data_IF_976139257766
#
_entry.id   IF_976139257766
#
_cell.length_a   1.000
_cell.length_b   1.000
_cell.length_c   1.000
_cell.angle_alpha   90.00
_cell.angle_beta   90.00
_cell.angle_gamma   90.00
#
_symmetry.space_group_name_H-M   'P 1'
#
loop_
_entity.id
_entity.type
_entity.pdbx_description
1 polymer ?
#
# COMPACT_ATOMS: atom_id res chain seq x y z
N UNK A 1 -6.55 7.87 13.85
CA UNK A 1 -6.93 6.69 13.53
C UNK A 1 -8.18 6.55 12.31
N UNK A 2 -7.97 5.91 11.36
CA UNK A 2 -8.94 6.19 10.23
C UNK A 2 -10.08 4.95 10.88
N UNK A 3 -11.48 4.89 10.51
CA UNK A 3 -12.48 3.79 11.30
C UNK A 3 -12.93 3.22 9.56
N UNK A 4 -13.80 2.09 9.62
CA UNK A 4 -13.96 0.86 8.50
C UNK A 4 -15.24 1.85 7.86
N UNK A 5 -16.13 2.76 8.67
CA UNK A 5 -17.41 3.28 8.14
C UNK A 5 -16.95 4.69 8.62
N UNK A 6 -16.05 5.11 7.41
CA UNK A 6 -15.80 6.46 7.46
C UNK A 6 -15.74 7.48 9.22
N UNK A 7 -16.91 7.26 9.51
CA UNK A 7 -16.69 7.46 11.17
C UNK A 7 -17.27 9.37 10.82
N UNK A 8 -17.63 10.30 10.07
CA UNK A 8 -17.49 11.44 9.80
C UNK A 8 -19.06 12.05 10.99
N UNK A 9 -18.86 13.25 10.87
CA UNK A 9 -19.76 14.05 11.79
C UNK A 9 -21.08 14.16 10.61
N UNK A 10 -22.19 13.84 10.47
CA UNK A 10 -22.69 14.39 9.53
C UNK A 10 -23.12 16.03 9.75
N UNK A 11 -23.33 16.61 10.45
CA UNK A 11 -23.59 18.48 10.46
C UNK A 11 -22.49 18.60 10.30
N UNK A 12 -21.41 18.50 10.17
CA UNK A 12 -20.30 19.58 10.00
C UNK A 12 -19.87 18.93 8.49
N UNK A 13 -18.93 20.30 8.37
CA UNK A 13 -18.65 20.45 7.21
C UNK A 13 -17.44 19.43 6.67
N UNK A 14 -16.74 19.40 5.79
CA UNK A 14 -15.88 19.12 5.69
C UNK A 14 -14.55 19.36 6.26
N UNK A 15 -13.90 20.55 6.40
CA UNK A 15 -13.38 21.28 7.03
C UNK A 15 -13.54 21.42 8.62
N UNK A 16 -14.55 21.61 8.65
CA UNK A 16 -15.69 20.84 10.65
C UNK A 16 -14.80 19.61 11.14
N UNK A 17 -15.20 18.64 9.84
CA UNK A 17 -14.58 17.49 10.21
C UNK A 17 -13.22 17.24 10.30
N UNK A 18 -12.64 17.81 9.95
CA UNK A 18 -10.93 17.34 9.61
C UNK A 18 -10.73 18.27 11.03
N UNK A 19 -11.35 19.45 11.14
CA UNK A 19 -10.48 20.35 12.18
C UNK A 19 -10.72 19.66 13.61
N UNK A 20 -11.73 18.63 13.80
CA UNK A 20 -12.45 18.77 14.96
C UNK A 20 -11.63 18.11 15.96
N UNK A 21 -10.50 17.27 15.78
CA UNK A 21 -9.65 16.65 16.43
C UNK A 21 -8.81 17.76 17.05
N UNK A 22 -8.42 18.78 16.35
CA UNK A 22 -7.84 20.51 16.63
C UNK A 22 -8.89 20.75 18.06
N UNK A 23 -9.69 21.02 17.51
CA UNK A 23 -10.85 21.59 18.08
C UNK A 23 -11.35 21.18 19.59
N UNK A 24 -11.15 19.57 20.04
CA UNK A 24 -11.30 18.93 20.97
C UNK A 24 -9.83 18.99 21.97
N UNK A 25 -8.37 19.57 21.32
CA UNK A 25 -7.56 19.84 21.70
C UNK A 25 -7.10 21.41 22.26
N UNK A 26 -8.57 21.94 22.20
CA UNK A 26 -8.34 23.34 22.44
C UNK A 26 -7.31 24.13 21.50
N UNK A 27 -7.31 23.61 20.58
CA UNK A 27 -6.52 24.64 19.50
C UNK A 27 -7.28 26.46 18.86
N UNK A 28 -7.02 27.03 18.64
CA UNK A 28 -7.30 28.20 18.18
C UNK A 28 -8.23 27.98 16.83
N UNK A 29 -9.23 28.62 16.16
CA UNK A 29 -9.72 28.52 15.16
C UNK A 29 -9.39 28.56 14.08
N UNK A 30 -8.86 29.68 13.86
CA UNK A 30 -7.68 30.42 13.19
C UNK A 30 -6.78 29.35 12.53
N UNK A 31 -5.86 28.88 13.68
CA UNK A 31 -4.91 27.66 13.59
C UNK A 31 -5.39 26.36 13.07
N UNK A 32 -6.77 25.93 13.75
CA UNK A 32 -6.90 24.33 13.15
C UNK A 32 -7.94 24.59 11.66
N UNK A 33 -8.60 25.38 11.51
CA UNK A 33 -8.68 26.21 10.11
C UNK A 33 -7.54 25.94 9.33
N UNK A 34 -6.69 26.76 9.18
CA UNK A 34 -5.70 26.90 7.85
C UNK A 34 -5.02 25.35 7.85
N UNK A 35 -4.78 24.62 9.19
CA UNK A 35 -3.95 23.49 9.10
C UNK A 35 -4.96 22.21 8.54
N UNK A 36 -6.28 22.66 8.35
CA UNK A 36 -7.34 21.41 8.21
C UNK A 36 -7.54 22.14 6.58
N UNK A 37 -7.02 23.27 6.00
CA UNK A 37 -7.01 23.48 4.72
C UNK A 37 -6.02 22.92 3.89
N UNK A 38 -4.58 22.85 4.81
CA UNK A 38 -3.52 22.18 4.03
C UNK A 38 -3.50 20.96 4.00
N UNK A 39 -4.47 19.86 5.01
CA UNK A 39 -4.32 18.57 4.82
C UNK A 39 -5.28 18.19 4.26
N UNK A 40 -6.52 19.02 3.60
CA UNK A 40 -7.78 18.82 2.68
C UNK A 40 -7.11 19.09 1.26
N UNK A 41 -6.15 19.79 1.22
CA UNK A 41 -5.66 19.71 -0.37
C UNK A 41 -4.77 19.18 -0.41
N UNK A 42 -4.14 18.15 0.49
CA UNK A 42 -2.95 16.92 0.55
C UNK A 42 -3.74 15.78 0.15
N UNK A 43 -4.96 15.73 0.31
CA UNK A 43 -5.78 14.59 0.10
C UNK A 43 -6.72 14.69 -0.65
N UNK A 44 -6.57 15.98 -1.80
CA UNK A 44 -7.45 15.70 -3.27
C UNK A 44 -8.67 16.44 -3.14
N UNK A 45 -8.98 16.86 -1.99
CA UNK A 45 -10.05 17.78 -1.66
C UNK A 45 -10.22 19.30 -1.70
N UNK A 46 -9.28 19.92 -2.34
CA UNK A 46 -9.53 20.92 -2.74
C UNK A 46 -11.05 22.02 -3.36
N UNK A 47 -11.92 22.31 -2.72
CA UNK A 47 -12.51 22.90 -3.51
C UNK A 47 -14.18 21.86 -2.93
N UNK A 48 -13.87 21.33 -1.95
CA UNK A 48 -14.38 20.68 -1.27
C UNK A 48 -15.22 20.95 0.41
N UNK A 49 -14.67 22.15 0.76
CA UNK A 49 -14.78 22.43 1.94
C UNK A 49 -15.60 22.77 3.14
N UNK A 50 -16.84 23.17 2.15
CA UNK A 50 -17.94 23.36 2.80
C UNK A 50 -18.79 22.40 2.94
N UNK A 51 -18.54 21.45 1.84
CA UNK A 51 -19.33 20.12 1.80
C UNK A 51 -19.60 19.03 2.95
N UNK A 52 -20.95 18.95 3.05
CA UNK A 52 -21.20 17.77 4.20
C UNK A 52 -20.99 16.53 3.75
N UNK A 53 -20.66 15.65 4.67
CA UNK A 53 -20.90 14.14 4.26
C UNK A 53 -21.52 13.76 2.94
N UNK A 54 -23.37 13.65 3.44
CA UNK A 54 -24.12 13.27 2.52
C UNK A 54 -23.99 14.02 0.90
N UNK A 55 -22.89 15.14 0.50
CA UNK A 55 -22.94 15.94 -0.39
C UNK A 55 -21.22 14.99 -1.09
N UNK A 56 -20.64 14.22 -0.39
CA UNK A 56 -19.17 13.50 -1.04
C UNK A 56 -19.87 11.93 -1.43
N UNK A 57 -18.81 11.94 -2.24
CA UNK A 57 -19.23 10.41 -2.62
C UNK A 57 -18.07 9.29 -1.67
N UNK A 58 -18.35 8.06 -1.32
CA UNK A 58 -17.92 7.67 -0.56
C UNK A 58 -16.51 7.06 0.00
N UNK A 59 -15.65 7.34 -1.78
CA UNK A 59 -14.05 7.83 -1.94
C UNK A 59 -13.91 9.16 -1.16
N UNK A 60 -14.54 10.01 -1.38
CA UNK A 60 -14.45 11.06 -0.86
C UNK A 60 -14.42 11.64 0.62
N UNK A 61 -15.68 10.82 1.01
CA UNK A 61 -16.04 11.16 2.32
C UNK A 61 -14.82 9.97 3.45
N UNK A 62 -14.22 9.25 2.85
CA UNK A 62 -12.40 8.19 3.03
C UNK A 62 -11.99 9.19 3.20
N UNK A 63 -11.07 10.02 2.14
CA UNK A 63 -10.30 11.09 1.71
C UNK A 63 -10.64 11.96 2.94
N UNK A 64 -11.94 12.75 3.75
CA UNK A 64 -12.14 13.06 4.99
C UNK A 64 -11.53 12.91 6.08
N UNK A 65 -11.99 11.59 6.16
CA UNK A 65 -11.79 10.75 7.21
C UNK A 65 -10.04 10.47 7.39
N UNK A 66 -9.62 10.37 6.47
CA UNK A 66 -7.67 10.39 6.35
C UNK A 66 -7.26 11.78 6.69
N UNK A 67 -7.73 12.67 5.84
CA UNK A 67 -7.49 13.76 6.51
C UNK A 67 -7.51 14.55 7.88
N UNK A 68 -8.72 13.79 8.74
CA UNK A 68 -9.23 14.13 9.87
C UNK A 68 -8.06 13.79 10.56
N UNK A 69 -7.29 12.35 10.26
CA UNK A 69 -6.55 11.30 11.24
C UNK A 69 -5.21 12.10 11.31
N UNK A 70 -4.88 12.90 10.00
CA UNK A 70 -3.65 13.41 10.04
C UNK A 70 -3.24 14.66 10.36
N UNK A 71 -4.86 15.61 10.71
CA UNK A 71 -4.60 16.85 11.23
C UNK A 71 -3.60 17.30 12.36
N UNK A 72 -3.51 16.27 13.47
CA UNK A 72 -2.83 16.08 14.49
C UNK A 72 -1.17 15.63 14.06
N UNK A 73 -1.04 15.36 13.18
CA UNK A 73 0.45 14.66 12.34
C UNK A 73 0.58 14.04 13.57
N UNK A 74 -0.03 12.62 13.02
CA UNK A 74 0.46 11.68 14.55
C UNK A 74 1.41 11.09 14.22
N UNK A 75 2.52 10.42 14.92
CA UNK A 75 3.80 9.77 15.24
C UNK A 75 3.70 8.49 14.50
N UNK A 76 2.28 7.51 15.00
CA UNK A 76 2.00 6.67 14.61
C UNK A 76 0.34 6.66 14.20
N UNK A 77 0.27 6.09 13.14
CA UNK A 77 -1.07 6.15 12.46
C UNK A 77 -2.05 4.64 11.96
N UNK A 78 -3.14 4.73 12.50
CA UNK A 78 -3.44 3.62 12.58
C UNK A 78 -4.76 3.67 11.91
N UNK A 79 -4.75 2.28 10.79
CA UNK A 79 -5.71 2.56 9.70
C UNK A 79 -6.31 0.82 10.01
N UNK A 80 -8.02 0.74 10.44
CA UNK A 80 -8.85 -0.30 10.17
C UNK A 80 -9.56 -0.21 9.52
N UNK A 81 -9.65 -1.62 8.36
CA UNK A 81 -10.11 -1.75 7.25
C UNK A 81 -10.48 -0.52 6.32
N UNK A 82 -9.46 0.80 5.82
CA UNK A 82 -9.76 1.74 5.45
C UNK A 82 -10.58 1.57 4.02
N UNK A 83 -10.84 0.86 3.27
CA UNK A 83 -11.01 0.53 2.09
C UNK A 83 -12.22 -0.51 1.77
N UNK A 84 -12.77 -1.32 2.82
CA UNK A 84 -13.78 -2.45 2.72
C UNK A 84 -15.11 -1.81 2.05
N UNK A 85 -15.17 -0.61 2.40
CA UNK A 85 -16.68 0.05 2.40
C UNK A 85 -16.52 0.43 1.16
N UNK A 86 -15.74 0.50 0.13
CA UNK A 86 -15.59 1.09 -1.55
C UNK A 86 -15.66 0.25 -2.49
N UNK A 87 -16.49 0.63 -3.73
CA UNK A 87 -16.87 -0.51 -4.46
C UNK A 87 -15.07 -0.51 -5.44
N UNK A 88 -14.96 -1.78 -5.56
CA UNK A 88 -13.72 -2.09 -6.56
C UNK A 88 -13.03 -0.86 -7.45
N UNK A 89 -13.37 0.31 -8.03
CA UNK A 89 -12.86 0.96 -8.64
C UNK A 89 -12.19 2.24 -7.93
N UNK A 90 -12.64 2.38 -6.97
CA UNK A 90 -12.71 3.87 -5.86
C UNK A 90 -11.47 2.92 -4.86
N UNK A 91 -11.92 1.73 -4.39
CA UNK A 91 -11.07 1.00 -3.70
C UNK A 91 -9.30 1.39 -4.24
N UNK A 92 -9.40 0.88 -5.48
CA UNK A 92 -8.16 1.01 -6.02
C UNK A 92 -7.17 2.04 -5.86
N UNK A 93 -8.27 3.46 -6.55
CA UNK A 93 -7.75 4.90 -6.76
C UNK A 93 -7.28 5.26 -5.26
N UNK A 94 -8.44 4.84 -4.13
CA UNK A 94 -7.75 4.86 -2.80
C UNK A 94 -6.71 4.23 -2.36
N UNK A 95 -6.29 3.18 -2.82
CA UNK A 95 -4.73 2.28 -2.55
C UNK A 95 -3.35 3.16 -2.80
N UNK A 96 -3.58 3.58 -4.57
CA UNK A 96 -2.69 4.41 -4.98
C UNK A 96 -2.43 5.60 -4.23
N UNK A 97 -3.97 6.42 -3.56
CA UNK A 97 -3.41 7.63 -3.31
C UNK A 97 -3.13 7.84 -1.93
N UNK A 98 -3.00 6.32 -1.39
CA UNK A 98 -2.56 5.96 -0.20
C UNK A 98 -0.74 5.49 0.01
N UNK A 99 -0.67 4.97 -1.01
CA UNK A 99 0.66 4.80 -1.38
C UNK A 99 1.43 6.28 -1.43
N UNK A 100 1.10 7.34 -2.69
CA UNK A 100 1.60 8.35 -2.43
C UNK A 100 1.71 9.10 -1.05
N UNK A 101 0.33 8.88 -0.27
CA UNK A 101 0.88 9.58 0.69
C UNK A 101 1.55 8.62 2.02
N UNK A 102 1.94 7.69 1.70
CA UNK A 102 2.97 6.70 2.52
C UNK A 102 4.31 7.54 2.20
N UNK A 103 4.56 7.92 1.15
CA UNK A 103 5.88 7.69 0.65
C UNK A 103 6.38 9.17 0.64
N UNK A 104 5.25 10.21 0.80
CA UNK A 104 5.59 11.61 0.90
C UNK A 104 5.70 11.65 2.83
N UNK A 105 4.77 11.42 3.67
CA UNK A 105 4.58 11.30 5.12
C UNK A 105 5.73 10.79 5.60
N UNK A 106 6.15 9.95 5.39
CA UNK A 106 7.08 8.49 5.85
C UNK A 106 7.11 8.35 7.44
N UNK A 107 5.95 8.04 7.65
CA UNK A 107 5.15 8.05 9.23
C UNK A 107 5.20 6.14 9.30
N UNK A 108 5.20 5.48 10.24
CA UNK A 108 4.85 4.47 11.00
C UNK A 108 3.28 4.22 10.65
N UNK A 109 2.93 3.03 9.98
CA UNK A 109 1.31 3.42 9.40
C UNK A 109 1.24 1.49 10.03
N UNK A 110 0.15 1.37 10.75
CA UNK A 110 -0.41 0.07 10.88
C UNK A 110 -2.00 0.20 10.93
N UNK A 111 -1.49 -0.98 9.22
CA UNK A 111 -2.56 -1.38 8.81
C UNK A 111 -3.62 -2.49 9.04
N UNK A 112 -4.97 -2.13 9.12
CA UNK A 112 -5.32 -3.88 9.21
C UNK A 112 -6.57 -3.96 8.47
N UNK A 113 -6.22 -5.24 7.60
CA UNK A 113 -7.17 -5.79 6.62
C UNK A 113 -7.90 -6.77 6.69
N UNK A 114 -8.84 -7.40 6.35
CA UNK A 114 -9.05 -9.10 5.82
C UNK A 114 -8.35 -9.49 4.52
N UNK A 115 -8.62 -8.30 3.42
CA UNK A 115 -8.30 -8.28 2.29
C UNK A 115 -6.34 -8.41 2.01
N UNK A 116 -6.26 -9.81 1.54
CA UNK A 116 -4.67 -10.23 1.66
C UNK A 116 -3.74 -9.24 0.36
N UNK A 117 -4.54 -9.47 -0.77
CA UNK A 117 -3.93 -8.34 -1.76
C UNK A 117 -3.63 -6.84 -1.70
N UNK A 118 -4.46 -6.44 -0.30
CA UNK A 118 -4.54 -5.43 0.12
C UNK A 118 -3.07 -5.21 0.74
N UNK A 119 -3.07 -6.37 1.63
CA UNK A 119 -2.11 -6.33 2.79
C UNK A 119 -0.36 -6.23 1.80
N UNK A 120 -0.57 -7.02 0.58
CA UNK A 120 0.53 -7.31 -0.46
C UNK A 120 0.83 -6.26 -0.64
N UNK A 121 0.21 -5.15 -1.46
CA UNK A 121 0.18 -3.77 -2.01
C UNK A 121 1.03 -2.85 -1.27
N UNK A 122 0.72 -3.00 0.25
CA UNK A 122 0.58 -1.59 0.83
C UNK A 122 1.65 -1.85 2.30
N UNK A 123 1.71 -2.91 2.52
CA UNK A 123 2.75 -3.04 3.84
C UNK A 123 4.28 -3.75 3.63
N UNK A 124 4.95 -3.40 4.03
CA UNK A 124 6.45 -3.51 3.64
C UNK A 124 6.35 -4.81 4.93
N UNK A 125 5.65 -4.93 6.13
CA UNK A 125 5.61 -6.26 6.83
C UNK A 125 3.82 -6.32 7.12
N UNK A 126 4.11 -8.04 6.95
CA UNK A 126 2.42 -8.46 7.66
C UNK A 126 2.59 -9.25 8.63
N UNK A 127 1.92 -9.31 9.61
CA UNK A 127 1.16 -10.21 10.92
C UNK A 127 0.15 -10.81 10.35
N UNK A 128 0.35 -12.05 10.43
CA UNK A 128 -0.98 -13.25 9.82
C UNK A 128 -1.59 -13.22 11.45
N UNK A 129 -2.93 -13.24 12.03
CA UNK A 129 -3.38 -13.33 13.02
C UNK A 129 -4.52 -14.22 13.25
N UNK A 130 -4.74 -15.37 13.74
CA UNK A 130 -5.46 -16.26 14.24
C UNK A 130 -5.96 -16.47 15.21
N UNK A 131 -7.41 -16.36 15.96
CA UNK A 131 -7.78 -16.59 17.25
C UNK A 131 -7.20 -15.33 18.50
N UNK A 132 -6.63 -14.27 17.74
CA UNK A 132 -5.96 -13.20 18.62
C UNK A 132 -4.87 -13.13 19.22
N UNK A 133 -3.62 -14.47 18.69
CA UNK A 133 -2.72 -14.75 18.27
C UNK A 133 -1.86 -14.58 17.15
N UNK A 134 -0.51 -14.00 17.02
CA UNK A 134 0.32 -13.78 16.03
C UNK A 134 0.91 -15.49 15.33
N UNK A 135 0.58 -15.72 14.36
CA UNK A 135 0.81 -16.75 13.41
C UNK A 135 2.25 -16.20 12.86
N UNK A 136 2.21 -15.40 12.52
CA UNK A 136 3.93 -15.04 11.88
C UNK A 136 3.56 -13.95 11.55
N UNK A 137 5.12 -13.04 11.62
CA UNK A 137 5.07 -11.63 10.88
C UNK A 137 6.42 -11.65 9.74
N UNK A 138 6.59 -11.13 8.91
CA UNK A 138 7.28 -11.45 7.59
C UNK A 138 7.08 -10.24 6.75
N UNK A 139 7.67 -9.94 5.70
CA UNK A 139 7.23 -9.42 4.13
C UNK A 139 6.10 -10.35 3.33
N UNK A 140 5.77 -9.76 2.26
CA UNK A 140 5.31 -10.47 1.70
C UNK A 140 6.02 -12.01 0.78
N UNK A 141 6.98 -11.61 0.64
CA UNK A 141 7.39 -12.61 -0.40
C UNK A 141 7.39 -13.93 0.66
N UNK A 142 8.55 -13.49 2.20
CA UNK A 142 8.60 -14.47 3.20
C UNK A 142 7.55 -15.48 3.21
N UNK A 143 5.66 -14.47 3.73
CA UNK A 143 4.71 -15.27 3.97
C UNK A 143 4.17 -16.58 2.68
N UNK A 144 4.76 -16.13 1.57
CA UNK A 144 4.15 -17.18 0.16
C UNK A 144 5.31 -18.18 0.29
N UNK A 145 6.84 -17.57 -0.09
CA UNK A 145 7.54 -18.68 0.35
C UNK A 145 7.61 -19.77 1.27
N UNK A 146 7.73 -19.05 2.54
CA UNK A 146 8.19 -20.29 3.62
C UNK A 146 6.99 -19.79 4.76
N UNK A 147 5.88 -20.06 4.26
CA UNK A 147 4.49 -20.13 5.64
C UNK A 147 4.87 -20.66 6.89
N UNK A 148 5.04 -20.47 7.83
CA UNK A 148 5.40 -20.88 9.31
C UNK A 148 4.03 -21.81 9.88
N UNK A 149 2.75 -21.46 9.11
CA UNK A 149 2.14 -22.91 9.60
C UNK A 149 0.91 -23.16 8.85
N UNK A 150 0.24 -24.41 8.71
CA UNK A 150 -0.77 -24.92 7.67
C UNK A 150 -1.92 -23.45 7.50
N UNK A 151 -2.17 -22.34 8.33
CA UNK A 151 -3.18 -21.56 8.33
C UNK A 151 -2.58 -20.48 7.22
N UNK A 152 -1.39 -20.10 7.27
CA UNK A 152 -0.72 -19.07 6.48
C UNK A 152 -0.36 -19.80 5.24
N UNK A 153 -0.33 -20.75 5.23
CA UNK A 153 -0.41 -21.69 3.73
C UNK A 153 -1.36 -21.34 2.88
N UNK A 154 -2.73 -21.55 3.57
CA UNK A 154 -3.47 -21.90 3.28
C UNK A 154 -4.27 -20.27 2.91
N UNK A 155 -3.75 -19.53 3.89
CA UNK A 155 -4.23 -17.84 3.36
C UNK A 155 -3.41 -17.15 2.27
N UNK A 156 -2.26 -17.71 2.38
CA UNK A 156 -1.35 -17.51 1.08
C UNK A 156 -1.56 -18.33 -0.09
N UNK A 157 -2.66 -19.16 -0.19
CA UNK A 157 -2.79 -20.12 -1.04
C UNK A 157 -2.86 -19.76 -2.75
N UNK A 158 -3.85 -18.51 -2.73
CA UNK A 158 -4.09 -17.80 -3.74
C UNK A 158 -3.53 -16.79 -4.34
N UNK A 159 -2.42 -16.39 -3.84
CA UNK A 159 -1.84 -15.06 -4.15
C UNK A 159 -1.12 -15.48 -5.18
N UNK A 160 -1.22 -14.88 -6.26
CA UNK A 160 -0.13 -14.65 -7.75
C UNK A 160 1.58 -14.75 -6.95
N UNK A 161 2.20 -15.55 -6.87
CA UNK A 161 3.41 -15.43 -6.90
C UNK A 161 4.39 -14.33 -7.47
N UNK A 162 3.92 -14.31 -8.67
CA UNK A 162 4.18 -12.89 -9.72
C UNK A 162 4.24 -11.21 -9.05
N UNK A 163 3.12 -11.54 -7.87
CA UNK A 163 3.25 -10.01 -7.10
C UNK A 163 3.97 -9.98 -6.47
N UNK A 164 4.44 -11.01 -5.23
CA UNK A 164 5.30 -11.15 -4.09
C UNK A 164 7.03 -11.17 -4.72
N UNK A 165 7.48 -12.22 -5.41
CA UNK A 165 8.50 -12.61 -5.49
C UNK A 165 9.52 -11.52 -6.16
N UNK A 166 10.53 -11.39 -5.72
CA UNK A 166 11.97 -10.12 -5.95
C UNK A 166 12.50 -10.81 -7.37
N UNK A 167 13.23 -9.96 -8.17
CA UNK A 167 14.17 -10.10 -8.97
C UNK A 167 15.20 -10.93 -8.35
N UNK A 168 15.39 -10.01 -7.13
CA UNK A 168 16.80 -10.86 -6.53
C UNK A 168 16.51 -12.00 -5.87
N UNK A 169 15.40 -12.72 -5.86
CA UNK A 169 15.41 -14.18 -5.43
C UNK A 169 14.96 -15.51 -6.54
N UNK A 170 14.78 -14.63 -8.03
CA UNK A 170 14.83 -15.45 -8.97
C UNK A 170 16.47 -15.50 -9.86
N UNK A 171 17.04 -14.37 -9.77
CA UNK A 171 18.11 -13.99 -10.41
C UNK A 171 19.51 -14.98 -10.69
N UNK A 172 19.57 -15.38 -10.92
CA UNK A 172 21.25 -16.17 -11.40
C UNK A 172 22.97 -15.08 -11.43
N UNK A 173 23.77 -15.82 -10.91
CA UNK A 173 25.21 -15.39 -11.54
C UNK A 173 25.03 -14.82 -13.05
N UNK A 174 26.20 -13.63 -12.93
CA UNK A 174 26.19 -12.70 -14.03
C UNK A 174 26.93 -14.23 -15.06
N UNK A 175 26.45 -14.34 -16.27
CA UNK A 175 27.20 -15.45 -17.10
C UNK A 175 27.19 -14.94 -18.39
N UNK A 176 26.30 -14.08 -18.85
CA UNK A 176 26.33 -13.37 -20.25
C UNK A 176 26.89 -11.60 -20.43
N UNK A 177 27.61 -11.25 -21.33
CA UNK A 177 28.06 -10.30 -21.40
C UNK A 177 27.25 -9.17 -22.30
N UNK A 178 26.35 -9.56 -22.98
CA UNK A 178 25.09 -9.11 -23.46
C UNK A 178 23.71 -8.83 -22.50
N UNK A 179 23.27 -7.16 -22.54
CA UNK A 179 22.00 -7.41 -21.40
C UNK A 179 20.89 -6.61 -22.04
N UNK A 180 19.64 -7.14 -22.39
CA UNK A 180 18.66 -6.42 -22.82
C UNK A 180 18.14 -5.60 -22.34
N UNK A 181 18.77 -5.20 -21.18
CA UNK A 181 18.17 -4.47 -20.07
C UNK A 181 18.44 -4.52 -18.75
N UNK A 182 17.83 -3.45 -17.82
CA UNK A 182 18.26 -3.59 -16.60
C UNK A 182 17.22 -3.26 -15.70
N UNK A 183 17.16 -4.30 -14.77
CA UNK A 183 15.72 -4.52 -13.30
C UNK A 183 15.91 -4.13 -12.07
N UNK A 184 15.38 -3.55 -11.16
CA UNK A 184 15.65 -3.25 -9.78
C UNK A 184 15.62 -4.83 -9.35
N UNK A 185 16.12 -5.03 -8.38
CA UNK A 185 16.29 -6.05 -7.53
C UNK A 185 15.10 -6.49 -6.28
N UNK A 186 14.59 -5.62 -5.96
CA UNK A 186 13.00 -5.71 -5.33
C UNK A 186 11.93 -4.97 -6.07
N UNK A 187 12.08 -5.10 -7.43
CA UNK A 187 11.05 -5.11 -8.10
C UNK A 187 10.40 -6.27 -8.04
N UNK A 188 8.95 -6.75 -7.85
CA UNK A 188 8.29 -8.10 -8.36
C UNK A 188 8.33 -8.66 -10.12
N UNK A 189 8.26 -9.74 -9.85
CA UNK A 189 7.83 -10.70 -10.96
C UNK A 189 6.96 -9.68 -11.90
N UNK A 190 5.80 -9.52 -11.68
CA UNK A 190 4.92 -8.87 -12.45
C UNK A 190 4.96 -7.58 -12.50
N UNK A 191 6.06 -6.86 -12.09
CA UNK A 191 6.30 -5.50 -12.76
C UNK A 191 7.40 -5.51 -13.49
N UNK A 192 8.28 -6.49 -13.76
CA UNK A 192 9.35 -6.79 -14.86
C UNK A 192 8.66 -7.91 -16.17
N UNK A 193 8.03 -8.23 -15.83
CA UNK A 193 7.53 -9.10 -17.03
C UNK A 193 7.35 -8.50 -18.32
N UNK A 194 6.45 -7.54 -18.66
CA UNK A 194 6.64 -7.09 -19.71
C UNK A 194 8.02 -6.77 -20.23
N UNK A 195 9.15 -6.49 -19.60
CA UNK A 195 9.74 -5.74 -19.91
C UNK A 195 11.21 -6.95 -20.55
N UNK A 196 11.12 -8.15 -19.75
CA UNK A 196 11.87 -9.01 -19.71
C UNK A 196 11.42 -10.35 -20.89
N UNK A 197 9.86 -9.92 -21.06
CA UNK A 197 9.28 -10.92 -21.70
C UNK A 197 9.80 -10.97 -23.33
N UNK A 198 9.81 -12.07 -24.00
CA UNK A 198 10.54 -11.29 -25.65
C UNK A 198 11.67 -10.98 -25.79
N UNK A 199 13.02 -10.84 -24.16
CA UNK A 199 14.18 -10.23 -24.77
C UNK A 199 14.51 -11.93 -24.88
N UNK A 200 15.69 -11.67 -25.94
CA UNK A 200 17.07 -12.33 -26.15
C UNK A 200 17.87 -12.43 -25.42
N UNK A 201 18.10 -10.92 -24.33
CA UNK A 201 18.97 -11.37 -23.59
C UNK A 201 18.47 -10.92 -22.28
N UNK A 202 19.43 -11.89 -21.30
CA UNK A 202 19.25 -11.21 -20.02
C UNK A 202 19.41 -9.68 -19.76
N UNK A 203 18.45 -9.31 -18.30
CA UNK A 203 18.18 -8.18 -17.95
C UNK A 203 19.41 -8.52 -16.36
N UNK A 204 20.27 -7.24 -16.47
CA UNK A 204 20.78 -6.83 -15.21
C UNK A 204 20.02 -6.73 -13.76
N UNK A 205 20.16 -7.39 -12.91
CA UNK A 205 19.57 -7.16 -11.86
C UNK A 205 20.45 -5.95 -11.06
N UNK A 206 20.32 -4.84 -10.81
CA UNK A 206 20.57 -3.83 -10.07
C UNK A 206 20.19 -3.60 -8.60
N UNK A 207 21.19 -3.46 -7.65
CA UNK A 207 20.69 -2.37 -6.15
C UNK A 207 22.15 -1.51 -6.04
N UNK A 208 21.61 -0.21 -5.43
CA UNK A 208 22.60 0.57 -5.07
C UNK A 208 23.04 1.27 -6.84
N UNK A 209 22.82 1.24 -8.20
CA UNK A 209 23.95 1.43 -9.18
C UNK A 209 24.93 -0.12 -9.22
N UNK A 210 24.95 -1.17 -8.89
CA UNK A 210 25.86 -2.27 -8.94
C UNK A 210 24.81 -3.45 -9.62
N UNK A 211 25.51 -4.01 -10.49
CA UNK A 211 24.64 -5.54 -11.06
C UNK A 211 25.20 -6.74 -10.13
N UNK A 212 24.05 -6.79 -9.26
CA UNK A 212 24.27 -8.05 -8.62
C UNK A 212 23.77 -9.29 -8.99
N UNK A 213 23.11 -9.40 -10.28
CA UNK A 213 23.14 -11.07 -11.08
C UNK A 213 22.26 -10.67 -12.53
N UNK A 214 21.91 -11.32 -13.19
CA UNK A 214 21.21 -11.46 -14.13
C UNK A 214 19.55 -12.27 -14.25
N UNK A 215 18.64 -11.95 -14.76
CA UNK A 215 17.48 -12.67 -14.94
C UNK A 215 17.31 -12.71 -16.43
N UNK A 216 16.68 -13.80 -17.04
CA UNK A 216 16.35 -14.52 -18.20
C UNK A 216 14.60 -14.58 -18.35
N UNK A 217 14.24 -14.81 -19.57
CA UNK A 217 12.85 -13.93 -19.85
C UNK A 217 11.92 -16.05 -19.63
N UNK A 218 12.90 -16.90 -19.46
CA UNK A 218 12.88 -18.24 -18.71
C UNK A 218 12.19 -18.29 -17.51
N UNK A 219 13.18 -17.87 -16.82
CA UNK A 219 13.06 -17.60 -15.30
C UNK A 219 11.69 -16.52 -14.61
N UNK A 220 11.34 -15.40 -15.60
CA UNK A 220 10.11 -14.74 -15.08
C UNK A 220 8.70 -15.48 -15.92
N UNK A 221 8.91 -16.14 -16.67
CA UNK A 221 7.56 -16.92 -17.03
C UNK A 221 7.57 -18.24 -16.26
N UNK A 222 8.65 -19.13 -15.54
CA UNK A 222 8.09 -20.01 -15.11
C UNK A 222 7.07 -19.60 -13.81
N UNK A 223 7.96 -18.51 -13.12
CA UNK A 223 7.05 -17.77 -12.15
C UNK A 223 5.62 -17.19 -12.27
N UNK A 224 5.80 -16.83 -13.79
CA UNK A 224 4.09 -16.40 -14.42
C UNK A 224 3.01 -17.54 -14.00
N UNK A 225 3.65 -18.80 -14.70
CA UNK A 225 2.82 -20.39 -15.11
C UNK A 225 2.89 -21.08 -13.80
N UNK A 226 3.50 -20.93 -12.79
CA UNK A 226 3.22 -21.85 -11.68
C UNK A 226 4.49 -22.84 -11.78
N UNK A 227 5.40 -22.38 -12.22
CA UNK A 227 6.23 -23.52 -12.27
C UNK A 227 7.08 -23.49 -11.22
N UNK A 228 7.47 -24.34 -10.63
CA UNK A 228 8.75 -24.16 -9.70
C UNK A 228 10.34 -24.42 -10.11
#
# INVERSE_FOLDING_TARGET
>A
MVFQQFALLPHLTTIENVAFPLDVQGVKKEVREARALEVIELVGLKGRENYYPRQLSGGQQQRVGIARSLVVEPDLWFLDEPFSALDPLIRREMQDEFIRLQNLLKKTIVFITHDFDEAIRLADRIAVMKDGEIEQIADPEQLVLDPATDYVAEFTRHVSRAKVIKAATIMSPIKKDQFGGEVAHDATIEEIADQVEGSKFPHKVMRDGQVIGQIDSSAVVNILVGRD
#
